data_IF_060443037629
#
_entry.id   IF_060443037629
#
_cell.length_a   1.000
_cell.length_b   1.000
_cell.length_c   1.000
_cell.angle_alpha   90.00
_cell.angle_beta   90.00
_cell.angle_gamma   90.00
#
_symmetry.space_group_name_H-M   'P 1'
#
loop_
_entity.id
_entity.type
_entity.pdbx_description
1 polymer ?
#
# COMPACT_ATOMS: atom_id res chain seq x y z
N UNK A 1 -18.28 -16.10 -3.01
CA UNK A 1 -16.65 -16.71 -2.49
C UNK A 1 -15.42 -15.62 -2.95
N UNK A 2 -15.90 -14.41 -2.00
CA UNK A 2 -14.39 -13.33 -2.14
C UNK A 2 -13.65 -13.80 -0.95
N UNK A 3 -13.83 -14.50 0.23
CA UNK A 3 -13.19 -15.25 0.98
C UNK A 3 -11.60 -15.43 0.52
N UNK A 4 -11.27 -15.79 -0.88
CA UNK A 4 -10.09 -16.79 -1.45
C UNK A 4 -9.08 -15.23 -1.42
N UNK A 5 -9.45 -14.20 -2.21
CA UNK A 5 -9.11 -13.18 -2.99
C UNK A 5 -8.34 -12.49 -1.60
N UNK A 6 -9.57 -12.13 -0.68
CA UNK A 6 -8.74 -11.64 0.57
C UNK A 6 -7.62 -12.90 1.65
N UNK A 7 -7.94 -13.93 1.49
CA UNK A 7 -6.76 -15.10 2.23
C UNK A 7 -5.36 -14.30 1.86
N UNK A 8 -5.26 -14.05 0.40
CA UNK A 8 -3.79 -13.94 0.03
C UNK A 8 -3.41 -12.55 -0.52
N UNK A 9 -4.43 -11.59 0.53
CA UNK A 9 -3.95 -9.86 0.49
C UNK A 9 -2.95 -10.07 1.50
N UNK A 10 -1.66 -9.61 0.93
CA UNK A 10 -0.41 -9.11 1.94
C UNK A 10 -1.06 -8.40 3.29
N UNK A 11 -2.00 -7.39 3.10
CA UNK A 11 -2.67 -6.91 4.39
C UNK A 11 -3.26 -7.52 5.21
N UNK A 12 -3.23 -8.90 5.30
CA UNK A 12 -3.62 -10.07 6.11
C UNK A 12 -3.05 -10.23 6.92
N UNK A 13 -1.00 -9.91 6.36
CA UNK A 13 -0.29 -10.49 7.29
C UNK A 13 0.24 -9.38 8.07
N UNK A 14 -0.05 -8.45 7.96
CA UNK A 14 -0.18 -7.36 9.31
C UNK A 14 -0.64 -7.64 10.13
N UNK A 15 0.28 -7.02 10.91
CA UNK A 15 -0.52 -7.31 12.26
C UNK A 15 -1.55 -6.23 12.36
N UNK A 16 -3.01 -6.67 13.24
CA UNK A 16 -3.91 -5.63 13.35
C UNK A 16 -3.59 -4.34 14.00
N UNK A 17 -2.03 -4.52 14.43
CA UNK A 17 -1.78 -3.32 15.37
C UNK A 17 -0.28 -2.73 14.94
N UNK A 18 -0.09 -2.84 13.75
CA UNK A 18 0.62 -2.17 13.06
C UNK A 18 0.38 -0.78 12.52
N UNK A 19 0.91 0.26 13.14
CA UNK A 19 0.89 1.77 12.65
C UNK A 19 0.44 1.45 11.09
N UNK A 20 0.83 1.01 10.64
CA UNK A 20 0.49 0.61 9.12
C UNK A 20 -0.53 0.23 8.64
N UNK A 21 -1.30 -0.76 9.58
CA UNK A 21 -2.40 -1.02 8.93
C UNK A 21 -3.62 -0.63 9.36
N UNK A 22 -3.33 0.57 10.34
CA UNK A 22 -4.05 1.33 10.93
C UNK A 22 -4.34 2.55 9.78
N UNK A 23 -3.29 3.00 9.36
CA UNK A 23 -3.51 4.11 8.25
C UNK A 23 -4.04 3.63 7.08
N UNK A 24 -3.41 2.37 6.47
CA UNK A 24 -4.38 1.51 5.80
C UNK A 24 -5.45 1.62 5.94
N UNK A 25 -6.28 1.34 6.99
CA UNK A 25 -7.88 1.44 7.40
C UNK A 25 -8.53 2.45 7.55
N UNK A 26 -7.51 3.73 8.09
CA UNK A 26 -8.01 4.85 8.01
C UNK A 26 -8.05 5.72 6.77
N UNK A 27 -6.91 5.28 6.10
CA UNK A 27 -6.60 6.50 5.10
C UNK A 27 -6.35 5.23 3.75
N UNK A 28 -7.43 5.38 2.70
CA UNK A 28 -7.16 4.40 1.52
C UNK A 28 -6.11 4.93 0.88
N UNK A 29 -4.80 4.28 0.28
CA UNK A 29 -3.40 4.61 -0.22
C UNK A 29 -3.53 4.72 -1.73
N UNK A 30 -4.58 4.31 -2.33
CA UNK A 30 -4.67 4.57 -3.46
C UNK A 30 -5.17 6.75 -4.27
N UNK A 31 -5.01 7.65 -2.81
CA UNK A 31 -5.64 8.62 -2.52
C UNK A 31 -4.65 9.15 -1.57
N UNK A 32 -3.39 8.59 -1.01
CA UNK A 32 -2.46 9.48 -0.21
C UNK A 32 -1.55 10.05 -1.18
N UNK A 33 -0.62 11.09 -0.81
CA UNK A 33 0.30 11.67 -1.23
C UNK A 33 1.36 10.42 -1.66
N UNK A 34 2.21 10.78 -2.74
CA UNK A 34 3.30 9.90 -2.94
C UNK A 34 4.50 9.75 -1.80
N UNK A 35 4.81 11.01 -1.35
CA UNK A 35 5.40 10.90 -0.25
C UNK A 35 5.40 10.30 0.68
N UNK A 36 4.05 10.74 1.42
CA UNK A 36 3.22 9.75 2.13
C UNK A 36 3.52 8.41 2.59
N UNK A 37 3.08 7.58 0.75
CA UNK A 37 3.58 5.98 0.25
C UNK A 37 5.08 6.22 0.36
N UNK A 38 5.85 6.69 0.05
CA UNK A 38 7.81 6.48 0.24
C UNK A 38 7.77 6.67 1.99
N UNK A 39 7.42 7.23 2.38
CA UNK A 39 7.75 7.07 3.93
C UNK A 39 7.17 5.95 4.94
N UNK A 40 5.78 5.32 3.96
CA UNK A 40 5.23 3.90 4.66
C UNK A 40 6.44 3.02 4.17
N UNK A 41 6.69 2.97 2.55
CA UNK A 41 8.02 2.28 2.16
C UNK A 41 9.17 2.19 2.76
N UNK A 42 9.48 3.37 3.36
CA UNK A 42 11.09 3.37 4.02
C UNK A 42 10.60 2.84 5.82
N UNK A 43 9.81 3.02 6.07
CA UNK A 43 8.98 2.69 7.75
C UNK A 43 9.00 1.21 7.61
N UNK A 44 8.41 0.51 6.56
CA UNK A 44 8.07 -0.70 6.71
C UNK A 44 9.36 -1.74 6.71
N UNK A 45 9.43 -2.29 7.56
CA UNK A 45 10.82 -3.35 7.80
C UNK A 45 10.39 -4.76 7.05
N UNK A 46 9.18 -5.34 6.61
CA UNK A 46 8.81 -6.61 5.89
C UNK A 46 8.83 -6.18 4.44
N UNK A 47 9.34 -7.25 3.76
CA UNK A 47 9.82 -7.58 2.35
C UNK A 47 8.99 -7.68 1.51
N UNK A 48 7.65 -8.09 2.73
CA UNK A 48 6.14 -8.15 1.32
C UNK A 48 5.77 -7.22 1.42
N UNK A 49 5.34 -6.51 2.28
CA UNK A 49 4.25 -5.26 2.50
C UNK A 49 4.88 -4.34 1.48
N UNK A 50 6.73 -3.93 1.91
CA UNK A 50 7.24 -2.68 1.31
C UNK A 50 7.23 -3.36 -0.25
N UNK A 51 7.19 -4.81 -0.89
CA UNK A 51 6.48 -5.32 -2.18
C UNK A 51 5.51 -4.50 -2.37
N UNK A 52 4.16 -4.46 -1.87
CA UNK A 52 3.03 -4.30 -1.68
C UNK A 52 3.12 -2.57 -2.23
N UNK A 53 3.49 -2.30 -1.39
CA UNK A 53 3.13 -0.84 -0.97
C UNK A 53 4.10 0.03 -2.37
N UNK A 54 5.39 -0.35 -2.83
CA UNK A 54 6.04 -0.49 -3.54
C UNK A 54 5.49 -0.40 -5.13
N UNK A 55 4.42 -1.43 -5.16
CA UNK A 55 3.96 -1.71 -6.29
C UNK A 55 2.47 -0.81 -6.46
N UNK A 56 2.17 -0.22 -5.35
CA UNK A 56 0.85 0.99 -5.71
C UNK A 56 1.72 2.30 -5.78
N UNK A 57 2.93 2.41 -5.50
CA UNK A 57 3.75 3.77 -5.79
C UNK A 57 3.91 4.00 -7.03
N UNK A 58 4.45 2.95 -7.90
CA UNK A 58 4.88 2.59 -9.44
C UNK A 58 3.68 2.37 -9.78
N UNK A 59 2.15 2.08 -9.53
CA UNK A 59 0.76 2.52 -10.56
C UNK A 59 0.59 3.88 -10.26
N UNK A 60 0.86 4.26 -9.04
CA UNK A 60 0.60 5.79 -9.07
C UNK A 60 1.14 6.77 -10.00
N UNK A 61 2.79 6.69 -9.62
CA UNK A 61 3.53 7.15 -10.48
C UNK A 61 3.03 7.36 -11.96
N UNK A 62 3.18 5.73 -12.22
CA UNK A 62 3.30 6.07 -14.01
C UNK A 62 1.46 6.34 -14.02
N UNK A 63 0.68 6.13 -13.59
CA UNK A 63 -0.76 6.83 -13.71
C UNK A 63 -1.08 8.77 -13.73
N UNK A 64 0.18 9.26 -12.90
CA UNK A 64 0.66 10.39 -12.95
C UNK A 64 1.28 10.95 -14.10
N UNK A 65 2.13 10.33 -14.85
CA UNK A 65 3.04 10.04 -16.29
C UNK A 65 2.30 9.98 -16.93
N UNK A 66 1.15 9.00 -17.03
CA UNK A 66 0.38 8.64 -18.22
C UNK A 66 -0.83 9.77 -17.79
N UNK A 67 -1.38 10.68 -17.25
CA UNK A 67 -2.33 11.30 -17.17
C UNK A 67 -1.83 12.91 -17.53
N UNK A 68 -0.34 13.24 -18.03
CA UNK A 68 -0.03 14.43 -18.54
C UNK A 68 0.33 14.60 -19.89
N UNK A 69 -1.20 14.96 -20.17
CA UNK A 69 -1.89 15.51 -21.16
C UNK A 69 -2.77 15.93 -21.11
#
# INVERSE_FOLDING_TARGET
MADTILAVHPLRTLLQDSDLSCVLDLENPFYMTLERLEGLISAEPTAEIRAYLFGLYDMRRAAVYAGGA
#
